data_IF_359340640097
#
_entry.id   IF_359340640097
#
_cell.length_a   1.000
_cell.length_b   1.000
_cell.length_c   1.000
_cell.angle_alpha   90.00
_cell.angle_beta   90.00
_cell.angle_gamma   90.00
#
_symmetry.space_group_name_H-M   'P 1'
#
loop_
_entity.id
_entity.type
_entity.pdbx_description
1 polymer ?
#
# COMPACT_ATOMS: atom_id res chain seq x y z
N UNK A 1 4.59 14.37 -15.27
CA UNK A 1 4.68 15.75 -14.67
C UNK A 1 5.74 15.13 -13.36
N UNK A 2 5.22 13.86 -12.57
CA UNK A 2 6.34 13.48 -11.10
C UNK A 2 7.94 13.44 -12.07
N UNK A 3 8.02 12.47 -12.97
CA UNK A 3 9.25 11.95 -14.02
C UNK A 3 9.99 13.20 -14.38
N UNK A 4 9.09 14.41 -14.65
CA UNK A 4 10.31 15.77 -14.99
C UNK A 4 10.87 16.21 -13.80
N UNK A 5 9.95 16.33 -13.01
CA UNK A 5 10.33 17.05 -11.22
C UNK A 5 11.56 16.31 -10.77
N UNK A 6 11.41 14.70 -11.24
CA UNK A 6 12.44 13.78 -10.28
C UNK A 6 14.02 13.88 -11.61
N UNK A 7 14.01 14.03 -12.30
CA UNK A 7 15.03 14.57 -13.16
C UNK A 7 15.62 15.94 -12.79
N UNK A 8 15.07 17.12 -12.99
CA UNK A 8 15.47 18.34 -12.31
C UNK A 8 15.91 18.50 -11.06
N UNK A 9 15.61 17.56 -10.35
CA UNK A 9 16.34 16.95 -8.94
C UNK A 9 17.95 16.82 -8.98
N UNK A 10 17.01 15.44 -10.15
CA UNK A 10 18.58 14.57 -10.15
C UNK A 10 20.07 15.58 -10.77
N UNK A 11 19.82 16.78 -11.30
CA UNK A 11 20.73 18.06 -12.35
C UNK A 11 20.97 18.58 -11.10
N UNK A 12 20.75 18.93 -10.01
CA UNK A 12 20.96 19.66 -9.00
C UNK A 12 21.58 19.52 -7.99
N UNK A 13 22.00 18.26 -7.73
CA UNK A 13 22.18 17.93 -6.95
C UNK A 13 24.02 16.87 -6.48
N UNK A 14 24.50 16.94 -5.90
CA UNK A 14 26.11 16.33 -6.24
C UNK A 14 25.99 15.02 -6.21
N UNK A 15 26.09 14.13 -7.62
CA UNK A 15 25.33 13.17 -7.31
C UNK A 15 24.83 11.97 -7.09
N UNK A 16 26.16 11.74 -5.89
CA UNK A 16 26.06 10.85 -5.27
C UNK A 16 25.06 10.73 -3.89
N UNK A 17 24.76 11.84 -3.13
CA UNK A 17 24.44 12.16 -2.25
C UNK A 17 22.58 11.98 -2.49
N UNK A 18 22.18 12.41 -3.37
CA UNK A 18 20.66 12.28 -4.22
C UNK A 18 19.92 10.88 -4.01
N UNK A 19 20.68 10.20 -4.29
CA UNK A 19 20.53 8.40 -5.08
C UNK A 19 20.56 7.99 -3.85
N UNK A 20 21.47 7.91 -3.04
CA UNK A 20 21.43 7.04 -1.41
C UNK A 20 20.09 7.96 -0.72
N UNK A 21 20.05 9.63 -0.92
CA UNK A 21 18.74 9.48 0.10
C UNK A 21 17.68 9.03 -0.43
N UNK A 22 17.25 9.20 -1.39
CA UNK A 22 15.95 8.48 -1.94
C UNK A 22 15.75 6.85 -1.62
N UNK A 23 17.51 6.25 -1.78
CA UNK A 23 17.13 4.78 -1.11
C UNK A 23 16.92 4.15 0.19
N UNK A 24 17.35 5.19 0.35
CA UNK A 24 17.20 5.45 2.14
C UNK A 24 15.99 6.01 2.60
N UNK A 25 15.17 6.35 1.48
CA UNK A 25 13.79 6.88 2.13
C UNK A 25 13.14 5.73 1.80
N UNK A 26 13.43 4.85 0.60
CA UNK A 26 12.30 3.94 0.48
C UNK A 26 12.66 2.63 1.02
N UNK A 27 13.39 2.37 1.37
CA UNK A 27 13.86 1.54 2.32
C UNK A 27 13.00 1.62 3.88
N UNK A 28 13.38 3.04 4.04
CA UNK A 28 12.59 3.25 5.90
C UNK A 28 10.99 3.51 5.25
N UNK A 29 10.23 3.26 4.13
CA UNK A 29 9.15 2.95 3.50
C UNK A 29 8.98 1.30 3.56
N UNK A 30 9.54 0.89 3.06
CA UNK A 30 9.63 -0.62 2.52
C UNK A 30 9.18 -1.29 4.04
N UNK A 31 9.63 -1.20 5.17
CA UNK A 31 9.48 -1.68 6.35
C UNK A 31 8.89 -0.77 7.21
N UNK A 32 7.92 -0.02 7.33
CA UNK A 32 7.02 0.73 7.49
C UNK A 32 6.65 -0.03 8.61
N UNK A 33 5.78 -1.28 7.87
CA UNK A 33 4.98 -2.06 9.12
C UNK A 33 5.18 -2.47 10.17
N UNK A 34 6.84 -3.11 10.07
CA UNK A 34 7.86 -3.50 11.21
C UNK A 34 8.20 -2.13 12.15
N UNK A 35 8.47 -1.32 11.26
CA UNK A 35 9.21 -0.11 12.46
C UNK A 35 7.43 0.48 12.91
N UNK A 36 6.59 0.23 12.45
CA UNK A 36 5.19 0.37 13.43
C UNK A 36 5.06 -0.26 14.55
N UNK A 37 5.28 -2.01 14.21
CA UNK A 37 5.35 -2.88 15.53
C UNK A 37 6.10 -2.41 16.39
N UNK A 38 7.21 -2.13 16.07
CA UNK A 38 8.46 -2.36 16.99
C UNK A 38 8.29 -0.48 18.23
N UNK A 39 7.85 0.72 17.12
CA UNK A 39 8.06 1.98 17.48
C UNK A 39 7.41 2.21 18.69
N UNK A 40 7.93 3.24 19.50
CA UNK A 40 6.95 4.09 21.21
C UNK A 40 5.69 4.76 20.09
N UNK A 41 5.27 5.16 21.01
CA UNK A 41 4.00 5.88 21.38
C UNK A 41 3.55 7.37 19.91
N UNK A 42 4.85 8.14 20.61
CA UNK A 42 5.62 9.10 19.41
C UNK A 42 5.46 8.73 18.08
N UNK A 43 6.16 7.85 17.80
CA UNK A 43 6.70 7.31 16.57
C UNK A 43 5.43 6.44 16.09
N UNK A 44 4.82 5.98 16.30
CA UNK A 44 3.38 5.67 16.08
C UNK A 44 2.37 6.27 15.66
N UNK A 45 2.11 7.70 16.42
CA UNK A 45 1.58 8.44 15.95
C UNK A 45 2.29 9.49 14.80
N UNK A 46 3.80 9.64 14.46
CA UNK A 46 4.16 9.89 13.04
C UNK A 46 3.76 9.31 12.04
N UNK A 47 4.11 8.07 12.43
CA UNK A 47 3.81 7.07 10.84
C UNK A 47 2.27 7.26 10.22
N UNK A 48 1.23 7.46 11.39
CA UNK A 48 -0.12 7.38 11.00
C UNK A 48 -0.50 8.40 10.65
N UNK A 49 0.51 9.70 11.06
CA UNK A 49 0.24 11.33 10.53
C UNK A 49 0.78 11.33 9.03
N UNK A 50 2.09 10.73 8.63
CA UNK A 50 2.21 10.86 7.29
C UNK A 50 1.71 9.68 6.80
N UNK A 51 0.63 8.98 6.82
CA UNK A 51 -0.45 8.32 5.95
C UNK A 51 -1.39 8.78 6.06
N UNK A 52 -2.07 9.34 7.16
CA UNK A 52 -3.62 10.10 7.13
C UNK A 52 -2.50 11.97 7.33
N UNK A 53 -2.35 12.21 6.29
CA UNK A 53 -2.27 14.12 7.13
C UNK A 53 -2.98 15.33 7.48
N UNK A 54 -4.23 14.19 7.13
CA UNK A 54 -5.50 14.63 8.25
C UNK A 54 -5.94 14.66 9.49
N UNK A 55 -6.71 15.12 9.81
CA UNK A 55 -7.38 15.23 11.44
C UNK A 55 -8.21 13.39 11.19
N UNK A 56 -6.95 13.36 12.16
CA UNK A 56 -7.93 11.40 12.47
C UNK A 56 -8.73 11.96 13.57
N UNK A 57 -10.05 11.17 13.22
CA UNK A 57 -11.24 11.81 14.20
C UNK A 57 -11.81 10.20 14.95
N UNK A 58 -11.31 9.93 16.14
CA UNK A 58 -11.92 9.02 17.01
C UNK A 58 -12.96 9.41 17.73
N UNK A 59 -14.46 9.36 18.03
CA UNK A 59 -15.76 9.52 18.04
C UNK A 59 -15.22 8.14 19.41
N UNK A 60 -14.99 7.05 19.34
CA UNK A 60 -15.18 6.74 20.77
C UNK A 60 -15.43 4.88 20.19
N UNK A 61 -15.84 4.62 19.36
CA UNK A 61 -16.03 3.71 18.54
C UNK A 61 -15.90 3.31 17.09
N UNK A 62 -15.73 4.42 16.68
CA UNK A 62 -14.75 4.39 14.61
C UNK A 62 -14.29 5.55 14.74
N UNK A 63 -13.44 5.03 13.77
CA UNK A 63 -12.49 6.31 13.42
C UNK A 63 -12.71 7.03 11.91
N UNK A 64 -13.30 8.00 11.72
CA UNK A 64 -13.13 8.45 10.18
C UNK A 64 -11.51 8.93 9.93
N UNK A 65 -11.16 8.17 8.89
CA UNK A 65 -9.93 8.69 7.97
C UNK A 65 -10.52 9.56 6.98
N UNK A 66 -10.64 11.08 7.07
CA UNK A 66 -10.62 12.38 6.16
C UNK A 66 -9.81 12.03 4.80
N UNK A 67 -8.75 11.37 4.63
CA UNK A 67 -7.99 11.63 3.67
C UNK A 67 -6.27 11.08 3.60
N UNK A 68 -6.17 9.83 2.91
CA UNK A 68 -5.14 9.17 2.39
C UNK A 68 -4.10 10.36 2.15
N UNK A 69 -2.77 10.32 1.98
CA UNK A 69 -1.67 10.71 1.64
C UNK A 69 -1.75 10.38 0.21
N UNK A 70 -1.59 10.74 -0.94
CA UNK A 70 -1.64 10.50 -2.29
C UNK A 70 -0.16 9.38 -2.69
N UNK A 71 0.70 9.66 -2.13
CA UNK A 71 2.07 8.67 -2.26
C UNK A 71 1.72 7.70 -1.92
N UNK A 72 0.97 7.08 -0.29
CA UNK A 72 0.60 6.31 0.30
C UNK A 72 -0.91 5.21 -0.77
N UNK A 73 -1.52 6.29 -1.02
CA UNK A 73 -2.30 5.71 -1.87
C UNK A 73 -2.14 5.01 -2.93
N UNK A 74 -0.87 5.42 -3.96
CA UNK A 74 -0.38 5.20 -4.87
C UNK A 74 0.05 3.64 -4.55
N UNK A 75 0.67 3.30 -3.71
CA UNK A 75 0.85 1.71 -3.44
C UNK A 75 0.23 1.24 -3.17
N UNK A 76 -1.26 1.68 -2.42
CA UNK A 76 -2.24 0.67 -1.96
C UNK A 76 -2.83 0.75 -3.51
N UNK A 77 -2.92 1.38 -4.24
CA UNK A 77 -3.43 1.00 -5.62
C UNK A 77 -2.63 -0.09 -6.69
N UNK A 78 -1.16 0.31 -6.56
CA UNK A 78 -0.44 -0.94 -7.30
C UNK A 78 -0.65 -2.38 -6.65
N UNK A 79 -1.15 -2.71 -5.43
CA UNK A 79 -1.31 -3.83 -4.81
C UNK A 79 -2.81 -3.90 -5.61
N UNK A 80 -3.66 -3.53 -5.75
CA UNK A 80 -5.05 -3.69 -6.21
C UNK A 80 -5.10 -3.92 -7.75
N UNK A 81 -4.10 -3.12 -8.24
CA UNK A 81 -3.99 -3.65 -9.89
C UNK A 81 -2.98 -5.36 -9.83
N UNK A 82 -1.81 -5.57 -8.86
CA UNK A 82 -1.24 -6.34 -8.88
C UNK A 82 -2.31 -7.78 -8.62
N UNK A 83 -3.17 -7.24 -7.75
CA UNK A 83 -4.82 -8.59 -7.33
C UNK A 83 -5.19 -8.80 -8.70
N UNK A 84 -5.18 -7.96 -9.97
CA UNK A 84 -5.92 -8.64 -10.67
C UNK A 84 -5.39 -9.19 -11.62
N UNK A 85 -4.15 -9.13 -11.44
CA UNK A 85 -3.05 -9.84 -12.49
C UNK A 85 -2.35 -11.26 -11.73
N UNK A 86 -2.94 -11.15 -10.76
CA UNK A 86 -3.21 -12.83 -10.28
C UNK A 86 -4.51 -13.03 -10.19
N UNK A 87 -4.69 -13.92 -11.60
CA UNK A 87 -5.94 -14.53 -12.30
C UNK A 87 -5.22 -15.64 -12.52
N UNK A 88 -6.13 -16.60 -11.67
CA UNK A 88 -5.33 -18.28 -11.80
C UNK A 88 -4.78 -18.16 -13.54
N UNK A 89 -3.84 -18.82 -14.18
CA UNK A 89 -3.63 -19.32 -14.89
C UNK A 89 -4.61 -20.11 -15.49
N UNK A 90 -5.54 -19.65 -16.40
CA UNK A 90 -6.02 -20.86 -17.36
C UNK A 90 -4.90 -21.40 -18.07
N UNK A 91 -4.20 -22.76 -17.68
CA UNK A 91 -3.45 -23.38 -18.91
C UNK A 91 -4.95 -24.13 -19.35
N UNK A 92 -4.38 -24.62 -20.87
CA UNK A 92 -5.50 -25.55 -21.51
C UNK A 92 -5.50 -26.86 -20.79
N UNK A 93 -4.89 -27.34 -19.84
CA UNK A 93 -5.32 -28.52 -19.01
C UNK A 93 -5.70 -28.13 -17.72
N UNK A 94 -6.06 -27.17 -17.38
CA UNK A 94 -6.86 -26.54 -16.05
C UNK A 94 -7.88 -25.70 -16.21
N UNK A 95 -9.25 -25.73 -16.25
CA UNK A 95 -10.55 -25.03 -16.79
C UNK A 95 -10.96 -24.72 -15.05
N UNK A 96 -9.74 -24.71 -14.17
CA UNK A 96 -10.21 -23.67 -12.92
C UNK A 96 -10.18 -22.55 -12.35
N UNK A 97 -12.11 -22.68 -12.99
CA UNK A 97 -12.62 -21.41 -12.45
C UNK A 97 -13.13 -21.40 -10.85
N UNK A 98 -12.35 -20.78 -10.01
CA UNK A 98 -12.44 -21.28 -8.78
C UNK A 98 -13.57 -20.65 -8.42
N UNK A 99 -14.68 -20.72 -8.63
CA UNK A 99 -16.41 -20.58 -7.81
C UNK A 99 -16.93 -21.53 -7.41
N UNK A 100 -16.64 -21.34 -6.12
CA UNK A 100 -17.58 -22.62 -5.41
C UNK A 100 -19.15 -21.83 -4.96
N UNK A 101 -20.18 -22.52 -5.71
CA UNK A 101 -21.64 -21.98 -5.45
C UNK A 101 -21.62 -21.92 -3.94
N UNK A 102 -22.59 -20.56 -3.45
CA UNK A 102 -22.77 -19.98 -1.94
C UNK A 102 -23.43 -21.26 -1.17
N UNK A 103 -23.08 -21.86 0.24
CA UNK A 103 -23.74 -22.65 0.68
C UNK A 103 -25.61 -22.14 1.33
N UNK A 104 -26.41 -23.18 0.90
CA UNK A 104 -27.85 -22.72 0.65
C UNK A 104 -28.13 -23.14 -1.17
N UNK A 105 -26.83 -22.86 -1.98
CA UNK A 105 -27.67 -22.53 -3.38
C UNK A 105 -28.13 -24.33 -4.09
N UNK A 106 -27.44 -24.98 -3.35
CA UNK A 106 -27.69 -26.26 -3.46
C UNK A 106 -28.42 -27.14 -2.25
N UNK A 107 -29.31 -27.91 -2.53
CA UNK A 107 -29.79 -28.97 -0.97
C UNK A 107 -28.10 -29.78 -0.82
N UNK A 108 -28.07 -29.72 0.59
CA UNK A 108 -26.69 -30.81 1.10
C UNK A 108 -27.18 -32.31 1.03
N UNK A 109 -26.43 -32.80 0.09
CA UNK A 109 -26.86 -34.02 -0.76
C UNK A 109 -26.08 -35.20 0.43
N UNK A 110 -27.23 -35.93 1.20
CA UNK A 110 -26.67 -37.07 2.20
C UNK A 110 -26.39 -38.21 1.43
#
# INVERSE_FOLDING_TARGET
NLKVKLNALKSSAENNNFEQRINKALDSIINISERYKNANTMDKRAIVGLIYPEKLIFDGENFQTTKINSFANSIFLIKKELGNKKNRQRSELSSNVGLVSSTGFKPVTF
#
